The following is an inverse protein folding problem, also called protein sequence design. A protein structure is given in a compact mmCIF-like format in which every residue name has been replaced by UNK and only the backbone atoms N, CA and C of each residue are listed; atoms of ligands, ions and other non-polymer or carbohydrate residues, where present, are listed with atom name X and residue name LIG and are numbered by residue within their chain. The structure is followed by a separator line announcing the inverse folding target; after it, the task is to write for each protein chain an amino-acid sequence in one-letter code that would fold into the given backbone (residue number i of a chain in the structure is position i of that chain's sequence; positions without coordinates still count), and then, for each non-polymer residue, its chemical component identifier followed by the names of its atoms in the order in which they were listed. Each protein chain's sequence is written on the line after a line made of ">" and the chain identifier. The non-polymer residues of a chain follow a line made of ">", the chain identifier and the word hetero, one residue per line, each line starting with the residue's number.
data_IF_246633880018
#
_entry.id   IF_246633880018
#
_cell.length_a   1.000
_cell.length_b   1.000
_cell.length_c   1.000
_cell.angle_alpha   90.00
_cell.angle_beta   90.00
_cell.angle_gamma   90.00
#
_symmetry.space_group_name_H-M   'P 1'
#
loop_
_entity.id
_entity.type
_entity.pdbx_description
1 polymer ?
#
# COMPACT_ATOMS: atom_id res chain seq x y z
N UNK A 1 21.65 -25.06 -3.79
CA UNK A 1 23.50 -25.05 -3.66
C UNK A 1 24.34 -25.67 -4.74
N UNK A 2 24.93 -24.90 -5.56
CA UNK A 2 25.94 -26.03 -6.10
C UNK A 2 27.37 -26.12 -5.58
N UNK A 3 27.67 -27.53 -5.22
CA UNK A 3 29.05 -27.49 -4.57
C UNK A 3 29.54 -28.24 -5.42
N UNK A 4 30.93 -27.56 -5.68
CA UNK A 4 32.39 -27.57 -6.19
C UNK A 4 32.41 -29.11 -5.59
N UNK A 5 32.76 -29.79 -6.31
CA UNK A 5 33.54 -31.10 -5.81
C UNK A 5 34.82 -31.34 -5.47
N UNK A 6 35.37 -30.65 -7.05
CA UNK A 6 36.68 -30.74 -7.21
C UNK A 6 37.39 -29.86 -8.59
N UNK A 7 38.44 -29.20 -8.39
CA UNK A 7 39.40 -28.11 -9.43
C UNK A 7 40.50 -29.17 -9.49
N UNK A 8 40.76 -28.11 -10.94
CA UNK A 8 42.24 -29.17 -11.19
C UNK A 8 42.24 -27.58 -12.10
N UNK A 9 43.66 -27.70 -12.19
CA UNK A 9 45.04 -26.14 -12.53
C UNK A 9 44.75 -26.69 -14.48
N UNK A 10 44.60 -25.93 -15.14
CA UNK A 10 44.59 -25.96 -16.50
C UNK A 10 46.07 -25.00 -16.40
N UNK A 11 46.51 -24.76 -15.70
CA UNK A 11 48.05 -24.22 -16.18
C UNK A 11 47.87 -22.57 -16.20
N UNK A 12 48.69 -21.79 -16.29
CA UNK A 12 48.79 -20.25 -16.24
C UNK A 12 48.93 -19.87 -17.78
N UNK A 13 47.65 -19.27 -17.71
CA UNK A 13 47.46 -18.12 -19.25
C UNK A 13 47.87 -16.93 -18.88
N UNK A 14 48.32 -16.22 -19.51
CA UNK A 14 47.76 -14.79 -19.55
C UNK A 14 46.57 -14.22 -20.07
N UNK A 15 46.03 -13.74 -19.06
CA UNK A 15 44.71 -13.39 -18.65
C UNK A 15 44.70 -11.85 -19.06
N UNK A 16 43.62 -10.79 -19.87
CA UNK A 16 43.84 -9.61 -19.91
C UNK A 16 43.48 -9.15 -18.60
N UNK A 17 44.21 -9.28 -18.00
CA UNK A 17 43.82 -8.06 -16.76
C UNK A 17 45.10 -6.92 -17.07
N UNK A 18 43.75 -6.00 -16.97
CA UNK A 18 44.82 -4.39 -17.26
C UNK A 18 45.46 -3.78 -15.77
N UNK A 19 46.65 -4.36 -15.69
CA UNK A 19 47.42 -4.02 -14.70
C UNK A 19 47.76 -2.80 -15.49
N UNK A 20 47.87 -1.48 -14.93
CA UNK A 20 48.76 -0.30 -15.04
C UNK A 20 49.81 -0.10 -14.39
N UNK A 21 50.88 -0.67 -14.66
CA UNK A 21 52.52 -0.42 -13.89
C UNK A 21 52.97 0.91 -13.42
N UNK A 22 52.32 1.78 -14.23
CA UNK A 22 52.30 3.38 -14.09
C UNK A 22 50.80 4.30 -14.54
N UNK A 23 50.47 5.26 -13.69
CA UNK A 23 49.56 6.26 -13.96
C UNK A 23 49.46 6.72 -15.81
N UNK A 24 48.90 5.95 -16.45
CA UNK A 24 48.73 5.58 -18.37
C UNK A 24 47.31 6.50 -18.20
N UNK A 25 47.30 7.83 -18.37
CA UNK A 25 46.40 8.26 -19.27
C UNK A 25 46.29 8.05 -20.29
N UNK A 26 45.34 7.59 -20.84
CA UNK A 26 44.89 7.50 -22.57
C UNK A 26 44.82 8.23 -22.96
N UNK A 27 45.50 8.77 -24.39
CA UNK A 27 45.74 10.38 -25.00
C UNK A 27 44.89 9.96 -26.22
N UNK A 28 44.10 10.87 -26.41
CA UNK A 28 43.58 11.02 -27.94
C UNK A 28 44.55 11.27 -28.70
N UNK A 29 44.10 11.03 -30.17
CA UNK A 29 44.85 11.66 -31.51
C UNK A 29 44.77 13.28 -31.23
N UNK A 30 44.32 13.93 -30.61
CA UNK A 30 44.30 15.07 -30.87
C UNK A 30 44.69 16.17 -29.32
N UNK A 31 45.80 14.85 -28.48
CA UNK A 31 46.22 15.19 -27.48
C UNK A 31 45.45 15.48 -25.88
N UNK A 32 44.09 15.40 -26.23
CA UNK A 32 43.38 15.27 -25.09
C UNK A 32 43.40 13.70 -24.19
N UNK A 33 43.17 13.85 -22.93
CA UNK A 33 43.44 12.97 -21.82
C UNK A 33 42.13 12.07 -22.03
N UNK A 34 41.32 10.72 -22.13
CA UNK A 34 40.40 9.88 -21.95
C UNK A 34 40.49 9.30 -20.47
N UNK A 35 39.80 10.38 -19.08
CA UNK A 35 39.54 10.16 -18.06
C UNK A 35 38.68 9.05 -17.48
N UNK A 36 37.76 9.06 -18.93
CA UNK A 36 36.21 8.28 -18.73
C UNK A 36 36.00 6.73 -19.31
N UNK A 37 37.02 6.79 -20.44
CA UNK A 37 36.98 5.22 -20.91
C UNK A 37 36.06 4.13 -20.35
N UNK A 38 35.01 3.28 -20.70
CA UNK A 38 34.65 2.28 -20.16
C UNK A 38 34.82 0.82 -21.05
N UNK A 39 35.53 0.17 -20.15
CA UNK A 39 35.03 -1.71 -20.89
C UNK A 39 34.39 -1.60 -21.74
N UNK A 40 34.56 -1.81 -22.98
CA UNK A 40 33.08 -2.14 -24.16
C UNK A 40 33.13 -3.71 -23.78
N UNK A 41 33.54 -4.35 -23.41
CA UNK A 41 33.15 -5.92 -23.34
C UNK A 41 32.64 -6.10 -21.93
N UNK A 42 32.93 -5.65 -20.98
CA UNK A 42 32.14 -5.74 -19.71
C UNK A 42 30.91 -5.04 -19.93
N UNK A 43 30.97 -3.13 -20.72
CA UNK A 43 29.57 -3.09 -20.74
C UNK A 43 28.90 -3.51 -21.39
N UNK A 44 28.91 -4.38 -22.25
CA UNK A 44 28.10 -5.29 -23.49
C UNK A 44 27.47 -6.35 -23.30
N UNK A 45 28.32 -7.23 -21.66
CA UNK A 45 28.03 -8.13 -21.35
C UNK A 45 26.73 -7.92 -20.21
N UNK A 46 26.66 -6.53 -19.35
CA UNK A 46 25.66 -6.12 -18.76
C UNK A 46 24.76 -6.00 -19.39
N UNK A 47 25.04 -5.04 -20.33
CA UNK A 47 23.84 -4.25 -21.40
C UNK A 47 23.06 -5.44 -21.89
N UNK A 48 23.24 -6.47 -22.13
CA UNK A 48 22.42 -8.04 -23.01
C UNK A 48 21.83 -8.22 -21.89
N UNK A 49 21.83 -8.34 -20.83
CA UNK A 49 21.16 -8.56 -19.29
C UNK A 49 20.04 -7.41 -19.26
N UNK A 50 20.26 -6.34 -18.85
CA UNK A 50 19.62 -5.01 -19.01
C UNK A 50 18.36 -5.40 -19.92
N UNK A 51 19.01 -5.95 -21.35
CA UNK A 51 17.84 -6.03 -22.55
C UNK A 51 16.96 -7.04 -22.25
N UNK A 52 17.21 -8.32 -21.61
CA UNK A 52 16.68 -9.83 -21.94
C UNK A 52 15.66 -8.80 -20.10
N UNK A 53 16.15 -8.29 -19.39
CA UNK A 53 14.96 -8.03 -17.84
C UNK A 53 14.07 -6.97 -18.84
N UNK A 54 14.66 -5.99 -19.70
CA UNK A 54 13.49 -5.13 -20.28
C UNK A 54 12.72 -5.71 -20.84
N UNK A 55 13.02 -6.69 -22.14
CA UNK A 55 12.08 -7.77 -22.97
C UNK A 55 10.98 -8.38 -22.22
N UNK A 56 11.50 -8.77 -20.86
CA UNK A 56 10.60 -9.67 -20.40
C UNK A 56 9.73 -8.85 -19.70
N UNK A 57 9.95 -7.75 -19.04
CA UNK A 57 8.75 -6.63 -18.45
C UNK A 57 8.27 -6.40 -19.58
N UNK A 58 8.68 -5.95 -20.91
CA UNK A 58 7.55 -5.45 -21.49
C UNK A 58 6.50 -6.65 -22.48
N UNK A 59 7.08 -8.16 -22.01
CA UNK A 59 6.24 -9.07 -23.26
C UNK A 59 5.66 -10.08 -22.18
N UNK A 60 6.09 -9.72 -21.27
CA UNK A 60 5.50 -10.89 -19.77
C UNK A 60 5.25 -10.18 -18.28
N UNK A 61 4.91 -9.35 -18.12
CA UNK A 61 4.93 -7.67 -17.02
C UNK A 61 4.31 -8.69 -16.03
N UNK A 62 3.43 -9.67 -15.91
CA UNK A 62 3.06 -10.40 -15.04
C UNK A 62 3.76 -11.40 -14.39
N UNK A 63 4.37 -12.60 -14.99
CA UNK A 63 5.28 -13.34 -14.24
C UNK A 63 6.50 -12.16 -14.11
N UNK A 64 7.34 -11.60 -15.10
CA UNK A 64 8.48 -10.58 -14.71
C UNK A 64 8.47 -10.31 -13.15
N UNK A 65 7.07 -9.65 -13.25
CA UNK A 65 6.94 -9.27 -11.79
C UNK A 65 6.42 -10.19 -10.77
N UNK A 66 6.24 -11.27 -11.04
CA UNK A 66 5.83 -12.55 -9.90
C UNK A 66 7.45 -12.92 -9.46
N UNK A 67 8.05 -12.67 -10.66
CA UNK A 67 9.36 -13.87 -10.51
C UNK A 67 10.49 -12.36 -9.55
N UNK A 68 10.13 -11.16 -9.57
CA UNK A 68 10.61 -10.26 -8.99
C UNK A 68 10.17 -10.17 -7.23
N UNK A 69 8.97 -10.61 -7.25
CA UNK A 69 8.34 -10.51 -5.88
C UNK A 69 8.99 -11.61 -5.06
N UNK A 70 9.11 -12.69 -6.02
CA UNK A 70 9.64 -14.21 -5.46
C UNK A 70 10.89 -13.89 -5.07
N UNK A 71 12.04 -13.52 -5.89
CA UNK A 71 13.17 -13.39 -5.82
C UNK A 71 13.45 -12.41 -4.13
N UNK A 72 12.48 -11.88 -3.88
CA UNK A 72 12.47 -10.36 -2.79
C UNK A 72 11.71 -11.13 -1.56
N UNK A 73 11.26 -12.05 -1.94
CA UNK A 73 10.47 -12.46 -0.86
C UNK A 73 10.89 -12.23 1.08
N UNK A 74 12.08 -12.33 1.09
CA UNK A 74 13.08 -12.19 2.44
C UNK A 74 12.94 -10.70 2.74
N UNK A 75 12.57 -9.99 1.82
CA UNK A 75 12.73 -8.34 2.10
C UNK A 75 11.25 -7.85 1.77
N UNK A 76 10.88 -7.20 3.44
CA UNK A 76 9.32 -6.61 3.11
C UNK A 76 9.72 -5.06 2.25
N UNK A 77 10.27 -4.80 2.73
CA UNK A 77 10.42 -2.85 1.97
C UNK A 77 10.16 -3.43 0.61
N UNK A 78 11.10 -4.34 -0.12
CA UNK A 78 11.21 -4.87 -1.45
C UNK A 78 9.85 -5.59 -1.63
N UNK A 79 9.60 -6.39 -1.51
CA UNK A 79 8.05 -6.88 -2.08
C UNK A 79 6.92 -5.75 -1.97
N UNK A 80 6.91 -4.41 -1.17
CA UNK A 80 5.77 -3.11 -0.76
C UNK A 80 6.33 -2.72 -2.11
N UNK A 81 7.01 -2.17 -2.25
CA UNK A 81 7.94 -1.64 -3.59
C UNK A 81 7.58 -2.13 -5.29
N UNK A 82 7.73 -3.23 -5.00
CA UNK A 82 7.40 -4.15 -6.08
C UNK A 82 5.50 -4.39 -6.76
N UNK A 83 4.94 -4.38 -5.14
CA UNK A 83 3.47 -4.36 -4.99
C UNK A 83 3.17 -2.80 -5.93
N UNK A 84 3.67 -2.09 -5.66
CA UNK A 84 3.25 -0.94 -5.81
C UNK A 84 3.36 -0.85 -7.20
N UNK A 85 4.80 -1.26 -7.73
CA UNK A 85 5.09 -1.38 -9.37
C UNK A 85 3.86 -2.18 -10.07
N UNK A 86 4.03 -3.43 -9.37
CA UNK A 86 2.59 -4.26 -9.85
C UNK A 86 1.22 -3.39 -10.38
N UNK A 87 0.71 -2.35 -9.46
CA UNK A 87 -0.38 -1.48 -9.58
C UNK A 87 -0.35 -0.08 -10.60
N UNK A 88 0.68 0.37 -10.54
CA UNK A 88 1.28 1.21 -11.63
C UNK A 88 1.24 0.82 -13.04
N UNK A 89 1.05 -0.83 -13.07
CA UNK A 89 1.04 -1.46 -14.16
C UNK A 89 -0.28 -1.63 -14.43
N UNK A 90 -1.46 -1.71 -13.73
CA UNK A 90 -2.82 -2.29 -13.74
C UNK A 90 -2.33 -4.41 -13.20
N UNK A 91 -1.60 -4.54 -12.72
CA UNK A 91 -1.39 -5.97 -12.22
C UNK A 91 -1.95 -5.99 -10.77
N UNK A 92 -3.08 -6.81 -10.49
CA UNK A 92 -3.69 -7.36 -9.10
C UNK A 92 -3.07 -8.39 -8.57
N UNK A 93 -2.61 -8.18 -7.30
CA UNK A 93 -2.22 -8.68 -6.39
C UNK A 93 -2.84 -8.80 -5.31
N UNK A 94 -3.37 -10.46 -5.79
CA UNK A 94 -4.50 -10.79 -4.41
C UNK A 94 -3.63 -11.20 -3.37
N UNK A 95 -4.28 -10.93 -2.01
CA UNK A 95 -4.11 -11.60 -0.94
C UNK A 95 -3.88 -12.89 -0.64
N UNK A 96 -3.09 -13.63 0.04
CA UNK A 96 -2.60 -14.96 0.37
C UNK A 96 -4.26 -15.41 0.76
N UNK A 97 -4.15 -16.96 0.05
CA UNK A 97 -5.24 -17.78 0.29
C UNK A 97 -4.89 -19.21 0.67
N UNK A 98 -5.18 -19.61 1.87
CA UNK A 98 -4.97 -21.12 2.51
C UNK A 98 -5.00 -22.47 0.98
N UNK A 99 -5.80 -22.00 0.55
CA UNK A 99 -6.36 -22.86 -0.52
C UNK A 99 -5.71 -22.97 -1.78
N UNK A 100 -5.38 -21.36 -2.19
CA UNK A 100 -4.96 -20.99 -3.30
C UNK A 100 -3.01 -21.08 -3.47
N UNK A 101 -3.02 -20.14 -2.29
CA UNK A 101 -1.32 -19.64 -2.35
C UNK A 101 -0.44 -20.83 -2.41
N UNK A 102 0.61 -21.07 -3.20
CA UNK A 102 1.55 -21.96 -3.40
C UNK A 102 2.91 -21.10 -2.29
N UNK A 103 3.98 -21.71 -1.99
CA UNK A 103 5.22 -21.20 -1.73
C UNK A 103 5.89 -20.05 -2.17
N UNK A 104 5.49 -19.92 -3.46
CA UNK A 104 5.86 -18.42 -4.26
C UNK A 104 4.90 -17.89 -4.45
N UNK A 105 5.19 -16.62 -5.20
CA UNK A 105 4.03 -15.64 -5.50
C UNK A 105 4.31 -16.16 -6.97
N UNK A 106 2.33 -16.65 -7.18
CA UNK A 106 1.75 -17.18 -8.67
C UNK A 106 1.21 -16.65 -9.30
N UNK A 107 1.70 -16.70 -10.45
CA UNK A 107 0.79 -15.37 -11.94
C UNK A 107 -0.52 -16.41 -12.27
N UNK A 108 -1.30 -15.67 -12.01
CA UNK A 108 -3.16 -16.36 -12.26
C UNK A 108 -3.72 -15.17 -13.58
N UNK A 109 -3.45 -15.52 -14.81
CA UNK A 109 -3.78 -14.64 -15.80
C UNK A 109 -3.26 -13.18 -16.10
N UNK A 110 -4.06 -12.37 -15.41
CA UNK A 110 -3.67 -10.91 -15.18
C UNK A 110 -3.28 -10.79 -13.79
N UNK A 111 -3.82 -11.51 -13.01
CA UNK A 111 -3.26 -11.23 -11.62
C UNK A 111 -1.85 -12.17 -11.19
N UNK A 112 -1.34 -11.72 -9.88
CA UNK A 112 -0.54 -12.22 -9.11
C UNK A 112 -1.26 -12.86 -7.49
N UNK A 113 -1.22 -14.23 -7.20
CA UNK A 113 -1.81 -14.73 -5.88
C UNK A 113 -0.19 -14.65 -5.00
N UNK A 114 -0.50 -14.05 -4.06
CA UNK A 114 0.15 -13.79 -2.95
C UNK A 114 0.97 -15.30 -2.51
N UNK A 115 2.58 -15.29 -2.45
CA UNK A 115 3.30 -16.44 -1.88
C UNK A 115 3.27 -16.48 -0.47
N UNK A 116 2.69 -17.64 0.11
CA UNK A 116 2.74 -18.00 1.42
C UNK A 116 4.49 -17.50 2.14
N UNK A 117 5.39 -17.73 1.27
CA UNK A 117 7.05 -17.36 1.70
C UNK A 117 7.25 -15.72 2.31
N UNK A 118 6.33 -14.72 1.37
CA UNK A 118 6.30 -13.07 2.00
C UNK A 118 5.49 -12.66 3.02
N UNK A 119 4.64 -14.08 3.57
CA UNK A 119 3.91 -14.09 4.92
C UNK A 119 4.98 -14.10 6.34
N UNK A 120 4.97 -12.61 7.13
CA UNK A 120 5.54 -12.74 8.27
C UNK A 120 5.26 -13.57 8.80
N UNK A 121 6.28 -13.78 9.73
CA UNK A 121 5.97 -15.08 11.10
C UNK A 121 5.49 -16.56 10.46
N UNK A 122 5.87 -17.15 9.13
CA UNK A 122 5.51 -18.28 8.57
C UNK A 122 6.66 -18.70 8.35
N UNK A 123 7.34 -19.56 9.02
CA UNK A 123 8.61 -19.92 8.75
C UNK A 123 8.43 -21.08 7.03
N UNK A 124 9.24 -21.88 6.81
CA UNK A 124 9.51 -22.62 5.74
C UNK A 124 8.63 -23.79 6.32
N UNK A 125 9.15 -24.29 7.33
CA UNK A 125 8.66 -26.04 7.70
C UNK A 125 7.19 -25.64 7.87
N UNK A 126 6.29 -24.07 8.36
CA UNK A 126 4.87 -23.93 8.50
C UNK A 126 4.27 -23.97 6.97
N UNK A 127 4.81 -23.79 6.03
CA UNK A 127 4.44 -23.73 4.52
C UNK A 127 4.36 -25.37 4.47
N UNK A 128 5.45 -25.46 4.15
CA UNK A 128 5.82 -26.89 3.93
C UNK A 128 4.33 -28.13 4.63
N UNK A 129 4.30 -27.87 5.68
CA UNK A 129 3.01 -29.10 6.83
C UNK A 129 2.00 -28.15 6.09
N UNK A 130 1.22 -27.11 5.29
CA UNK A 130 0.20 -26.88 5.38
C UNK A 130 0.21 -27.43 3.89
N UNK A 131 0.99 -26.99 2.71
CA UNK A 131 1.18 -27.38 1.69
C UNK A 131 0.29 -28.99 1.51
N UNK A 132 1.75 -29.55 2.82
CA UNK A 132 1.45 -30.98 2.64
C UNK A 132 0.34 -31.49 3.10
N UNK A 133 -0.38 -30.82 3.87
CA UNK A 133 -1.70 -30.94 5.01
C UNK A 133 -2.72 -31.05 3.41
N UNK A 134 -2.47 -30.15 2.86
CA UNK A 134 -3.72 -29.54 1.86
C UNK A 134 -3.85 -30.61 0.63
N UNK A 135 -2.53 -31.02 0.16
CA UNK A 135 -2.51 -32.45 -0.71
C UNK A 135 -2.77 -33.32 0.01
N UNK A 136 -2.07 -34.06 0.77
CA UNK A 136 -2.95 -35.66 1.63
C UNK A 136 -4.35 -35.17 2.06
N UNK A 137 -5.01 -34.22 2.06
CA UNK A 137 -6.85 -34.02 2.17
C UNK A 137 -7.60 -33.88 1.22
N UNK A 138 -7.06 -34.44 -0.35
CA UNK A 138 -7.50 -34.63 -1.32
C UNK A 138 -8.15 -33.07 -1.70
N UNK A 139 -7.72 -31.70 -1.59
CA UNK A 139 -8.05 -30.42 -1.86
C UNK A 139 -8.11 -29.56 -0.87
N UNK A 140 -9.47 -28.74 -0.78
CA UNK A 140 -9.54 -27.73 -0.08
C UNK A 140 -9.90 -27.44 1.38
N UNK A 141 -9.24 -26.83 2.58
CA UNK A 141 -9.77 -26.61 3.77
C UNK A 141 -11.01 -26.00 3.38
N UNK A 142 -11.96 -26.35 4.46
CA UNK A 142 -13.39 -25.81 4.64
C UNK A 142 -13.48 -24.82 5.59
N UNK A 143 -12.53 -25.08 6.85
CA UNK A 143 -13.21 -24.10 7.65
C UNK A 143 -11.47 -23.68 9.01
N UNK A 144 -11.62 -22.88 9.43
CA UNK A 144 -10.39 -22.70 10.80
C UNK A 144 -9.86 -24.36 11.15
N UNK A 145 -11.57 -24.86 12.28
CA UNK A 145 -11.27 -25.99 12.52
C UNK A 145 -10.37 -27.16 11.84
N UNK A 146 -10.89 -27.47 10.32
CA UNK A 146 -10.51 -28.13 9.44
C UNK A 146 -8.78 -28.12 9.15
N UNK A 147 -8.54 -26.88 9.27
CA UNK A 147 -7.18 -26.44 8.81
C UNK A 147 -6.63 -26.72 10.32
N UNK A 148 -6.78 -26.25 11.53
CA UNK A 148 -6.04 -26.68 12.71
C UNK A 148 -6.28 -28.68 12.53
N UNK A 149 -7.07 -29.27 12.10
CA UNK A 149 -6.89 -30.43 12.79
C UNK A 149 -6.14 -31.21 11.50
N UNK A 150 -6.01 -30.62 10.54
CA UNK A 150 -5.35 -31.68 9.68
C UNK A 150 -3.97 -31.16 9.54
N UNK A 151 -3.34 -29.80 9.90
CA UNK A 151 -2.21 -28.97 9.92
C UNK A 151 -1.55 -29.02 11.75
N UNK A 152 0.02 -29.71 11.49
CA UNK A 152 0.64 -29.78 12.96
C UNK A 152 0.65 -28.51 13.41
N UNK A 153 -0.04 -28.70 14.19
CA UNK A 153 0.11 -27.44 15.53
C UNK A 153 1.48 -26.91 16.12
N UNK A 154 2.14 -27.93 15.72
CA UNK A 154 3.67 -28.11 16.36
C UNK A 154 4.76 -27.01 15.47
N UNK A 155 4.27 -26.64 14.51
CA UNK A 155 5.05 -26.09 13.48
C UNK A 155 4.57 -25.07 12.78
N UNK A 156 3.37 -24.91 12.78
CA UNK A 156 1.76 -24.24 12.97
C UNK A 156 1.46 -23.36 13.72
N UNK A 157 2.02 -22.52 14.61
CA UNK A 157 1.99 -22.03 16.20
C UNK A 157 1.38 -20.51 15.78
N UNK A 158 0.70 -20.61 17.03
CA UNK A 158 -0.71 -19.42 16.90
C UNK A 158 -0.67 -18.00 16.35
N UNK A 159 0.99 -17.71 16.92
CA UNK A 159 1.08 -16.43 16.04
C UNK A 159 1.27 -16.40 14.54
N UNK A 160 1.44 -18.05 13.85
CA UNK A 160 1.44 -18.18 12.35
C UNK A 160 -0.48 -18.07 12.13
N UNK A 161 -0.53 -18.35 13.05
CA UNK A 161 -2.51 -18.64 12.64
C UNK A 161 -3.05 -17.39 12.69
N UNK A 162 -2.68 -16.29 13.60
CA UNK A 162 -3.00 -15.42 13.78
C UNK A 162 -2.45 -14.32 12.80
N UNK A 163 -1.55 -14.44 12.25
CA UNK A 163 -0.71 -13.57 10.70
C UNK A 163 -1.29 -14.09 9.81
N UNK A 164 -1.75 -15.56 9.75
CA UNK A 164 -2.87 -15.67 8.15
C UNK A 164 -3.95 -15.58 8.83
N UNK A 165 -4.73 -15.15 9.55
CA UNK A 165 -5.90 -14.62 9.37
C UNK A 165 -6.26 -12.98 9.48
N UNK A 166 -4.56 -12.50 9.56
CA UNK A 166 -5.33 -11.19 9.57
C UNK A 166 -4.60 -10.84 8.50
N UNK A 167 -3.73 -11.50 7.46
CA UNK A 167 -3.26 -11.26 6.33
C UNK A 167 -4.76 -11.47 4.98
N UNK A 168 -5.88 -12.18 5.63
CA UNK A 168 -6.82 -12.52 4.85
C UNK A 168 -6.53 -13.94 3.88
N UNK A 169 -5.52 -14.88 4.42
CA UNK A 169 -5.57 -16.19 4.13
C UNK A 169 -7.06 -17.30 4.14
N UNK A 170 -7.36 -16.58 4.95
CA UNK A 170 -9.12 -17.11 5.71
C UNK A 170 -9.94 -16.44 4.95
N UNK A 171 -9.91 -15.22 4.48
CA UNK A 171 -10.97 -14.75 3.92
C UNK A 171 -12.36 -15.64 3.34
N UNK A 172 -11.65 -16.18 1.78
CA UNK A 172 -12.71 -17.10 1.28
C UNK A 172 -13.30 -18.12 1.96
N UNK A 173 -12.76 -18.54 3.35
CA UNK A 173 -13.94 -19.53 3.93
C UNK A 173 -14.60 -19.06 4.83
N UNK A 174 -14.10 -17.75 6.11
CA UNK A 174 -14.65 -16.76 6.86
C UNK A 174 -14.61 -15.71 6.38
N UNK A 175 -14.83 -14.93 5.98
CA UNK A 175 -14.63 -13.11 6.26
C UNK A 175 -14.71 -12.44 7.16
N UNK A 176 -15.52 -12.62 8.16
CA UNK A 176 -15.03 -11.94 9.27
C UNK A 176 -13.69 -12.14 10.34
N UNK A 177 -12.93 -11.60 9.84
CA UNK A 177 -11.19 -12.02 10.74
C UNK A 177 -11.65 -11.67 11.86
N UNK A 178 -12.92 -10.92 12.46
CA UNK A 178 -12.52 -10.71 14.13
C UNK A 178 -13.46 -12.00 14.95
N UNK A 179 -14.29 -13.16 13.77
CA UNK A 179 -14.73 -13.89 14.13
C UNK A 179 -13.84 -14.89 14.57
N UNK A 180 -12.86 -14.91 13.02
CA UNK A 180 -11.79 -15.86 13.18
C UNK A 180 -10.59 -15.87 14.71
N UNK A 181 -10.90 -14.67 14.62
CA UNK A 181 -9.42 -14.51 15.80
C UNK A 181 -10.04 -14.93 17.01
N UNK A 182 -11.56 -15.00 17.88
CA UNK A 182 -12.13 -15.01 18.96
C UNK A 182 -12.03 -16.29 18.49
N UNK A 183 -12.35 -17.04 17.72
CA UNK A 183 -12.55 -18.66 17.48
C UNK A 183 -11.19 -19.37 18.03
N UNK A 184 -10.30 -18.75 17.36
CA UNK A 184 -8.53 -19.16 17.19
C UNK A 184 -8.05 -20.07 19.03
N UNK A 185 -8.40 -19.53 19.75
CA UNK A 185 -7.85 -20.55 21.06
C UNK A 185 -8.91 -21.53 21.43
N UNK A 186 -10.06 -21.63 21.09
CA UNK A 186 -11.08 -22.61 21.66
C UNK A 186 -10.67 -23.58 20.13
N UNK A 187 -10.92 -23.45 19.17
CA UNK A 187 -10.04 -24.04 18.02
C UNK A 187 -9.07 -24.65 18.00
N UNK A 188 -8.14 -24.21 18.17
CA UNK A 188 -6.48 -24.69 18.87
C UNK A 188 -6.63 -25.62 20.01
N UNK A 189 -7.37 -25.52 20.67
CA UNK A 189 -7.06 -26.31 22.03
C UNK A 189 -8.55 -27.72 21.76
N UNK A 190 -9.35 -27.57 21.00
CA UNK A 190 -9.96 -28.45 20.30
C UNK A 190 -9.57 -29.57 19.54
N UNK A 191 -8.75 -29.09 18.15
CA UNK A 191 -7.81 -29.62 17.37
C UNK A 191 -6.55 -30.59 18.22
N UNK A 192 -5.66 -29.74 19.16
CA UNK A 192 -4.67 -30.37 19.54
C UNK A 192 -5.32 -31.47 20.48
N UNK A 193 -6.88 -31.12 21.11
CA UNK A 193 -7.06 -33.06 22.24
C UNK A 193 -7.29 -33.83 21.46
N UNK A 194 -7.81 -33.33 19.64
CA UNK A 194 -8.45 -34.05 18.96
C UNK A 194 -7.03 -35.33 17.99
N UNK A 195 -5.78 -34.39 17.90
CA UNK A 195 -5.07 -35.09 17.43
C UNK A 195 -4.39 -36.05 18.65
N UNK A 196 -4.26 -35.63 19.80
CA UNK A 196 -4.13 -36.65 21.27
C UNK A 196 -4.75 -37.84 21.34
N UNK A 197 -6.15 -37.27 21.20
CA UNK A 197 -6.66 -38.97 21.10
C UNK A 197 -7.07 -39.30 20.00
N UNK A 198 -6.31 -39.08 19.01
CA UNK A 198 -6.06 -40.01 17.55
C UNK A 198 -4.87 -41.14 17.83
N UNK A 199 -3.61 -39.93 18.57
CA UNK A 199 -2.56 -40.55 18.91
C UNK A 199 -2.63 -41.86 19.76
N UNK A 200 -3.29 -41.45 20.72
CA UNK A 200 -3.42 -42.35 21.68
C UNK A 200 -4.17 -43.56 21.46
N UNK A 201 -5.28 -44.03 20.39
CA UNK A 201 -5.46 -45.02 19.92
C UNK A 201 -7.17 -45.30 20.33
N UNK A 202 -7.21 -44.54 21.21
CA UNK A 202 -8.40 -44.84 22.36
C UNK A 202 -9.57 -44.65 21.37
N UNK A 203 -10.01 -44.00 20.13
CA UNK A 203 -10.95 -43.95 19.13
C UNK A 203 -11.36 -45.41 18.57
N UNK A 204 -10.33 -46.52 18.42
CA UNK A 204 -10.57 -47.51 18.06
C UNK A 204 -11.24 -48.68 18.98
N UNK A 205 -11.08 -48.48 20.42
CA UNK A 205 -11.83 -49.56 21.01
C UNK A 205 -13.08 -49.24 21.10
N UNK A 206 -14.08 -48.23 21.53
CA UNK A 206 -15.20 -47.82 21.30
C UNK A 206 -16.13 -48.15 20.20
N UNK A 207 -15.44 -47.91 18.95
CA UNK A 207 -15.99 -48.23 17.38
C UNK A 207 -15.74 -49.87 17.22
N UNK A 208 -14.80 -50.27 17.87
CA UNK A 208 -15.06 -51.92 17.47
C UNK A 208 -15.43 -52.92 18.76
N UNK A 209 -15.74 -52.13 19.56
CA UNK A 209 -16.43 -52.75 20.75
C UNK A 209 -17.97 -52.79 20.13
N UNK A 210 -18.49 -52.69 19.38
CA UNK A 210 -20.04 -53.07 18.44
C UNK A 210 -21.39 -52.57 19.73
N UNK A 211 -21.12 -52.13 20.61
CA UNK A 211 -22.64 -51.78 21.26
C UNK A 211 -23.66 -50.80 20.81
N UNK A 212 -24.81 -51.41 20.14
CA UNK A 212 -26.19 -51.24 19.48
C UNK A 212 -27.06 -50.46 20.88
N UNK A 213 -27.25 -49.21 20.47
CA UNK A 213 -28.17 -48.92 21.00
C UNK A 213 -28.20 -47.29 20.15
N UNK A 214 -29.24 -47.39 19.52
CA UNK A 214 -30.07 -46.07 18.96
C UNK A 214 -30.16 -45.11 20.22
N UNK A 215 -28.93 -43.88 20.34
CA UNK A 215 -29.42 -42.75 20.25
C UNK A 215 -28.25 -41.86 19.57
N UNK A 216 -28.48 -41.58 18.60
CA UNK A 216 -28.25 -40.61 17.29
C UNK A 216 -28.09 -39.04 18.13
N UNK A 217 -27.56 -38.70 19.33
CA UNK A 217 -27.09 -37.74 19.51
C UNK A 217 -26.02 -37.51 18.53
N UNK A 218 -26.31 -37.00 17.35
CA UNK A 218 -25.63 -36.65 16.21
C UNK A 218 -24.42 -35.00 17.82
N UNK A 219 -23.45 -35.81 17.05
CA UNK A 219 -21.40 -34.95 17.75
C UNK A 219 -22.11 -34.30 18.34
N UNK A 220 -21.64 -33.29 19.54
CA UNK A 220 -21.38 -32.10 19.85
C UNK A 220 -19.91 -32.32 20.06
N UNK A 221 -19.00 -33.42 19.89
CA UNK A 221 -17.61 -33.98 19.03
C UNK A 221 -17.39 -33.48 17.74
N UNK A 222 -18.41 -33.41 16.68
CA UNK A 222 -17.84 -33.08 15.40
C UNK A 222 -17.66 -31.46 14.77
N UNK A 223 -18.04 -30.70 15.41
CA UNK A 223 -18.26 -29.41 14.73
C UNK A 223 -16.82 -28.85 15.82
N UNK A 224 -16.10 -28.30 15.01
CA UNK A 224 -15.29 -27.07 15.79
C UNK A 224 -16.09 -25.99 15.96
N UNK A 225 -15.53 -25.71 17.72
CA UNK A 225 -16.35 -25.15 18.32
C UNK A 225 -15.84 -23.31 17.88
N UNK A 226 -16.95 -22.50 18.29
CA UNK A 226 -16.90 -21.19 17.99
C UNK A 226 -17.41 -20.62 19.05
N UNK A 227 -16.76 -19.06 19.27
CA UNK A 227 -16.71 -18.03 20.35
C UNK A 227 -18.31 -17.44 19.90
N UNK A 228 -18.87 -16.69 20.81
CA UNK A 228 -20.41 -15.98 20.39
C UNK A 228 -19.83 -14.87 19.29
N UNK A 229 -20.88 -14.89 18.63
CA UNK A 229 -21.07 -14.16 17.22
C UNK A 229 -20.60 -12.29 17.28
N UNK A 230 -19.30 -12.20 16.94
CA UNK A 230 -18.67 -10.58 17.05
C UNK A 230 -18.82 -9.82 15.52
N UNK A 231 -18.98 -8.61 15.77
CA UNK A 231 -18.99 -7.26 14.47
C UNK A 231 -17.26 -7.88 14.09
N UNK A 232 -17.59 -7.78 12.13
CA UNK A 232 -15.92 -7.88 12.10
C UNK A 232 -15.28 -6.51 12.18
N UNK A 233 -13.79 -6.46 12.75
CA UNK A 233 -13.11 -5.61 12.19
C UNK A 233 -13.63 -4.67 11.02
N UNK A 234 -13.51 -2.83 11.76
CA UNK A 234 -13.51 -2.20 10.62
C UNK A 234 -12.81 -2.36 9.35
N UNK A 235 -12.57 -1.52 7.97
CA UNK A 235 -12.05 -1.38 7.43
C UNK A 235 -10.57 -1.11 7.42
N UNK A 236 -10.71 0.00 8.15
CA UNK A 236 -9.32 0.44 8.59
C UNK A 236 -8.63 -0.34 9.67
N UNK A 237 -9.64 -0.56 10.50
CA UNK A 237 -8.67 -1.60 11.50
C UNK A 237 -8.02 -2.82 11.08
N UNK A 238 -8.85 -3.65 9.66
CA UNK A 238 -8.33 -4.63 8.79
C UNK A 238 -6.59 -4.51 8.27
N UNK A 239 -6.73 -2.67 7.42
CA UNK A 239 -5.53 -2.30 7.34
C UNK A 239 -4.54 -1.99 8.17
N UNK A 240 -4.88 -1.81 9.36
CA UNK A 240 -3.91 -1.44 10.74
C UNK A 240 -3.35 -2.46 10.84
N UNK A 241 -4.26 -3.97 10.94
CA UNK A 241 -3.58 -5.44 11.30
C UNK A 241 -3.02 -5.92 10.18
N UNK A 242 -2.83 -5.76 9.24
CA UNK A 242 -2.41 -5.80 7.80
C UNK A 242 -1.29 -5.32 7.79
N UNK A 243 -0.79 -4.40 8.03
CA UNK A 243 0.58 -3.44 8.18
C UNK A 243 1.61 -4.29 9.25
N UNK A 244 0.55 -4.08 10.40
CA UNK A 244 0.60 -4.82 11.45
C UNK A 244 1.78 -5.93 11.70
N UNK A 245 1.05 -7.08 10.91
CA UNK A 245 1.61 -8.47 10.86
C UNK A 245 2.31 -8.48 9.60
N UNK A 246 2.12 -7.76 8.52
CA UNK A 246 2.65 -8.41 7.57
C UNK A 246 4.10 -7.46 7.09
N UNK A 247 3.98 -6.22 7.86
CA UNK A 247 4.64 -4.88 7.28
C UNK A 247 4.30 -4.16 6.23
N UNK A 248 3.28 -4.68 5.41
CA UNK A 248 2.38 -3.40 4.35
C UNK A 248 0.79 -3.98 4.13
N UNK A 249 0.00 -3.12 3.49
CA UNK A 249 -1.11 -3.38 2.87
C UNK A 249 -1.21 -4.65 1.95
N UNK A 250 -2.09 -5.43 2.40
CA UNK A 250 -2.17 -6.78 1.36
C UNK A 250 -3.17 -6.24 0.81
N UNK A 251 -4.49 -5.41 1.29
CA UNK A 251 -5.74 -5.73 0.13
C UNK A 251 -5.65 -4.31 -0.24
N UNK A 252 -5.71 -3.32 0.09
CA UNK A 252 -5.65 -2.29 -0.69
C UNK A 252 -4.90 -1.04 0.04
N UNK A 253 -4.42 0.22 -0.20
CA UNK A 253 -3.76 1.30 0.68
C UNK A 253 -5.15 2.26 0.76
N UNK A 254 -4.75 2.65 2.48
CA UNK A 254 -5.96 3.12 2.79
C UNK A 254 -6.52 4.26 1.63
N UNK A 255 -5.66 5.07 0.91
CA UNK A 255 -5.82 6.67 0.52
C UNK A 255 -6.47 6.31 -0.67
N UNK A 256 -6.53 4.52 -1.78
CA UNK A 256 -7.25 4.22 -2.82
C UNK A 256 -8.65 4.79 -2.69
N UNK A 257 -9.26 4.72 -2.15
CA UNK A 257 -10.54 4.94 -1.78
C UNK A 257 -10.96 6.47 -1.55
N UNK A 258 -9.74 6.96 -1.20
CA UNK A 258 -9.94 8.42 -1.26
C UNK A 258 -9.95 9.08 -2.65
N UNK A 259 -8.77 8.47 -3.02
CA UNK A 259 -8.07 9.03 -4.66
C UNK A 259 -9.20 9.67 -5.52
N UNK A 260 -10.64 8.51 -5.95
CA UNK A 260 -11.36 9.22 -6.77
C UNK A 260 -12.42 10.48 -5.85
N UNK A 261 -12.62 10.98 -5.24
CA UNK A 261 -13.19 11.88 -4.04
C UNK A 261 -12.77 13.00 -4.36
N UNK A 262 -11.20 12.65 -4.14
CA UNK A 262 -10.67 13.64 -3.77
C UNK A 262 -9.73 14.32 -4.69
N UNK A 263 -9.69 13.75 -6.64
CA UNK A 263 -9.29 14.10 -7.95
C UNK A 263 -9.91 15.62 -7.90
N UNK A 264 -10.85 16.18 -7.06
CA UNK A 264 -11.45 17.11 -7.35
C UNK A 264 -10.47 18.61 -6.79
N UNK A 265 -9.97 17.69 -5.80
CA UNK A 265 -8.60 19.13 -5.22
C UNK A 265 -7.16 18.82 -5.73
N UNK A 266 -6.70 18.34 -6.77
CA UNK A 266 -6.25 18.20 -7.67
C UNK A 266 -5.10 17.84 -6.63
N UNK A 267 -4.88 16.88 -5.64
CA UNK A 267 -3.66 16.63 -5.21
C UNK A 267 -2.59 16.02 -6.20
N UNK A 268 -1.45 16.57 -5.83
CA UNK A 268 -0.55 15.79 -6.65
C UNK A 268 0.06 14.38 -5.56
N UNK A 269 0.81 13.42 -6.86
CA UNK A 269 1.39 12.23 -6.31
C UNK A 269 2.60 12.59 -5.42
N UNK A 270 2.76 11.85 -4.61
CA UNK A 270 4.30 12.17 -4.04
C UNK A 270 5.38 11.78 -4.91
N UNK A 271 5.10 10.58 -5.92
CA UNK A 271 6.22 9.78 -6.84
C UNK A 271 6.26 11.32 -8.07
N UNK A 272 5.25 12.21 -8.39
CA UNK A 272 5.53 13.63 -9.22
C UNK A 272 6.12 14.51 -8.56
N UNK A 273 6.72 14.64 -6.96
CA UNK A 273 7.43 15.72 -6.42
C UNK A 273 8.69 16.19 -7.25
N UNK A 274 9.21 15.09 -7.96
CA UNK A 274 10.47 15.16 -8.93
C UNK A 274 10.49 15.87 -10.08
N UNK A 275 8.95 15.99 -10.37
CA UNK A 275 8.54 16.95 -11.85
C UNK A 275 8.21 18.09 -12.07
N UNK A 276 7.87 18.28 -10.32
CA UNK A 276 7.23 19.81 -10.19
C UNK A 276 8.47 20.65 -9.85
N UNK A 277 9.16 21.28 -11.23
CA UNK A 277 9.91 22.53 -10.84
C UNK A 277 10.08 23.69 -10.48
N UNK A 278 8.46 23.98 -9.79
CA UNK A 278 8.11 25.02 -9.64
C UNK A 278 8.22 25.34 -7.79
N UNK A 279 8.39 26.27 -7.26
CA UNK A 279 8.17 26.84 -5.71
C UNK A 279 6.61 27.05 -5.64
N UNK A 280 5.87 26.44 -6.84
CA UNK A 280 4.01 26.82 -6.75
C UNK A 280 3.84 25.85 -5.92
N UNK A 281 2.23 26.38 -5.24
CA UNK A 281 2.11 25.72 -3.69
C UNK A 281 1.28 24.71 -4.43
N UNK A 282 1.83 23.29 -3.42
CA UNK A 282 1.18 21.92 -4.37
C UNK A 282 0.09 21.67 -2.68
N UNK A 283 -0.94 20.63 -3.37
CA UNK A 283 -1.88 20.07 -2.39
C UNK A 283 -1.35 18.33 -2.69
N UNK A 284 -1.41 17.71 -1.41
CA UNK A 284 -1.32 16.20 -1.40
C UNK A 284 -2.13 15.55 -0.44
N UNK A 285 -2.69 14.33 -0.80
CA UNK A 285 -3.20 13.79 0.22
C UNK A 285 -2.62 12.76 0.43
N UNK A 286 -1.70 12.55 2.17
CA UNK A 286 -0.65 11.51 2.74
C UNK A 286 -1.27 11.14 4.03
N UNK A 287 -1.00 9.61 3.92
CA UNK A 287 -0.77 8.96 5.47
C UNK A 287 0.60 9.39 5.98
N UNK A 288 0.37 10.05 7.39
CA UNK A 288 1.90 10.22 8.11
C UNK A 288 2.07 8.42 8.65
N UNK A 289 3.49 8.04 7.75
CA UNK A 289 3.61 7.08 8.55
C UNK A 289 4.90 7.52 9.80
N UNK A 290 5.21 8.08 9.56
CA UNK A 290 6.64 8.33 10.75
C UNK A 290 6.80 10.00 10.81
N UNK A 291 6.65 10.99 12.42
CA UNK A 291 7.04 11.94 12.86
C UNK A 291 8.15 12.00 13.47
N UNK A 292 9.10 12.67 13.11
CA UNK A 292 10.56 13.22 13.95
C UNK A 292 10.47 14.95 14.43
N UNK A 293 10.37 14.76 15.63
CA UNK A 293 10.29 16.04 16.44
C UNK A 293 11.70 16.42 16.71
N UNK A 294 12.13 17.25 16.17
CA UNK A 294 13.95 18.04 16.47
C UNK A 294 13.16 19.82 16.99
N UNK A 295 14.55 19.97 17.61
CA UNK A 295 14.82 21.63 18.55
C UNK A 295 15.56 22.24 17.44
N UNK A 296 15.38 22.60 16.63
CA UNK A 296 16.28 23.29 15.16
C UNK A 296 17.68 24.26 16.62
N UNK A 297 18.53 24.86 15.99
CA UNK A 297 19.67 25.58 16.70
C UNK A 297 19.32 26.66 17.64
N UNK A 298 17.72 27.03 17.01
CA UNK A 298 17.42 28.84 17.94
C UNK A 298 16.44 28.05 18.98
N UNK A 299 16.23 27.13 19.44
CA UNK A 299 15.68 26.77 20.23
C UNK A 299 13.91 26.55 20.03
N UNK A 300 13.74 26.61 19.10
CA UNK A 300 12.06 25.94 18.52
C UNK A 300 12.26 24.99 17.87
N UNK A 301 10.89 24.10 17.87
CA UNK A 301 10.16 22.83 17.39
C UNK A 301 10.51 22.72 15.75
N UNK A 302 10.24 21.95 15.36
CA UNK A 302 10.27 21.58 14.14
C UNK A 302 10.05 19.83 13.93
N UNK A 303 8.99 19.49 12.97
CA UNK A 303 9.54 18.10 12.06
C UNK A 303 9.96 17.49 10.94
N UNK A 304 10.27 16.62 11.31
CA UNK A 304 10.98 15.55 9.89
C UNK A 304 9.80 14.66 9.80
N UNK A 305 8.98 14.99 8.59
CA UNK A 305 7.35 13.56 8.23
C UNK A 305 7.99 12.24 7.26
N UNK A 306 7.59 11.21 7.19
CA UNK A 306 7.71 10.56 6.25
C UNK A 306 6.35 10.65 5.57
N UNK A 307 6.09 10.90 4.62
CA UNK A 307 4.75 10.88 3.58
C UNK A 307 4.60 9.65 3.14
N UNK A 308 3.25 8.95 2.99
CA UNK A 308 2.88 7.98 2.18
C UNK A 308 1.90 8.23 1.18
N UNK A 309 1.48 8.03 0.02
CA UNK A 309 0.36 8.12 -0.86
C UNK A 309 0.38 6.73 -1.42
N UNK A 310 -0.59 6.26 -2.77
CA UNK A 310 -0.60 5.43 -3.19
C UNK A 310 0.11 4.76 -4.64
N UNK A 311 1.22 6.38 -4.96
CA UNK A 311 2.06 6.02 -5.59
C UNK A 311 3.35 6.02 -4.98
N UNK A 312 3.43 6.02 -3.80
CA UNK A 312 5.02 5.68 -2.90
C UNK A 312 5.30 7.08 -1.75
N UNK A 313 6.29 6.89 -1.13
CA UNK A 313 7.05 7.75 -0.59
C UNK A 313 7.63 8.53 -0.76
N UNK A 314 7.79 9.88 0.20
CA UNK A 314 8.27 10.90 0.31
C UNK A 314 9.00 11.61 1.91
N UNK A 315 10.17 12.35 1.77
CA UNK A 315 10.13 12.53 3.45
C UNK A 315 9.30 14.28 3.00
N UNK A 316 9.22 15.01 4.25
CA UNK A 316 8.42 16.08 4.70
C UNK A 316 9.29 17.18 5.28
N UNK A 317 9.03 18.47 5.71
CA UNK A 317 9.37 19.06 6.70
C UNK A 317 8.52 20.11 7.10
N UNK A 318 8.56 20.05 7.93
CA UNK A 318 7.17 21.07 9.25
C UNK A 318 8.47 22.25 9.85
N UNK A 319 8.37 23.35 9.34
CA UNK A 319 9.11 24.30 10.00
C UNK A 319 8.17 25.25 11.06
N UNK A 320 9.04 25.52 12.22
CA UNK A 320 8.76 26.10 13.30
C UNK A 320 7.24 27.21 13.67
N UNK A 321 7.26 27.94 12.11
CA UNK A 321 5.55 28.74 12.33
C UNK A 321 4.36 28.03 11.82
N UNK A 322 4.96 26.68 10.88
CA UNK A 322 3.81 25.91 10.64
C UNK A 322 3.54 24.66 12.21
N UNK A 323 4.83 24.11 12.62
CA UNK A 323 4.60 23.13 13.46
C UNK A 323 3.47 23.23 14.83
N UNK A 324 4.05 24.92 14.91
CA UNK A 324 3.00 25.25 16.63
C UNK A 324 1.51 25.24 16.05
N UNK A 325 1.45 25.01 14.65
CA UNK A 325 0.25 25.31 14.36
C UNK A 325 -0.40 23.70 14.09
N UNK A 326 -0.24 22.81 13.62
CA UNK A 326 0.13 21.69 13.11
C UNK A 326 0.21 20.18 13.95
N UNK A 327 1.27 20.83 14.85
CA UNK A 327 1.33 19.92 15.88
C UNK A 327 0.25 18.68 16.31
N UNK A 328 -1.16 19.08 16.88
CA UNK A 328 -2.09 17.97 16.97
C UNK A 328 -2.19 16.81 16.07
N UNK A 329 -2.13 17.27 14.24
CA UNK A 329 -2.87 16.67 13.33
C UNK A 329 -1.05 15.87 12.81
N UNK A 330 -0.58 16.22 13.46
CA UNK A 330 1.11 15.68 13.13
C UNK A 330 1.19 14.10 13.89
N UNK A 331 0.61 12.90 13.72
CA UNK A 331 0.14 11.88 14.39
C UNK A 331 0.45 10.66 13.46
N UNK A 332 1.58 9.45 13.99
CA UNK A 332 1.29 8.60 13.00
C UNK A 332 -0.15 7.92 12.41
N UNK A 333 -0.03 7.57 11.49
CA UNK A 333 -1.49 6.96 10.65
C UNK A 333 -2.44 8.03 10.53
N UNK A 334 -2.23 8.79 10.80
CA UNK A 334 -3.02 9.71 10.58
C UNK A 334 -3.34 10.68 8.67
N UNK A 335 -4.38 10.44 8.04
CA UNK A 335 -4.55 10.60 7.18
C UNK A 335 -4.58 12.47 6.46
N UNK A 336 -3.89 12.87 5.88
CA UNK A 336 -4.24 14.13 5.87
C UNK A 336 -4.37 15.13 4.59
N UNK A 337 -5.04 15.73 4.10
CA UNK A 337 -4.40 16.58 3.02
C UNK A 337 -3.35 18.05 3.64
N UNK A 338 -2.51 17.76 2.97
CA UNK A 338 -1.16 18.85 3.17
C UNK A 338 -0.94 19.52 2.14
N UNK A 339 -0.64 20.86 2.39
CA UNK A 339 -0.46 22.26 1.40
C UNK A 339 1.04 22.66 1.76
N UNK A 340 1.49 22.65 0.73
CA UNK A 340 2.90 22.95 0.54
C UNK A 340 3.66 23.30 -0.64
N UNK A 341 5.20 23.49 -0.16
CA UNK A 341 5.73 23.41 -1.65
C UNK A 341 6.99 22.86 -1.60
N UNK A 342 7.71 22.36 -2.84
CA UNK A 342 8.79 21.72 -3.25
C UNK A 342 9.80 22.26 -3.26
N UNK A 343 10.85 21.76 -1.85
CA UNK A 343 11.91 21.89 -2.33
C UNK A 343 12.80 21.05 -2.55
N UNK A 344 14.24 21.69 -3.37
CA UNK A 344 15.19 20.65 -3.53
C UNK A 344 16.49 20.87 -3.37
N UNK A 345 17.49 20.17 -2.36
CA UNK A 345 18.47 20.14 -2.03
C UNK A 345 19.22 19.16 -1.59
N UNK A 346 20.37 19.46 -2.56
CA UNK A 346 21.27 17.99 -2.46
C UNK A 346 20.74 16.91 -3.13
N UNK A 347 20.53 16.77 -3.92
CA UNK A 347 19.59 15.74 -5.10
C UNK A 347 18.55 15.34 -4.52
N UNK A 348 17.97 15.50 -3.36
CA UNK A 348 16.68 14.97 -2.66
C UNK A 348 15.73 16.41 -2.93
N UNK A 349 14.48 15.68 -3.30
CA UNK A 349 13.19 15.93 -3.38
C UNK A 349 12.96 16.16 -1.91
N UNK A 350 12.10 17.35 -1.29
CA UNK A 350 11.22 16.77 -0.36
C UNK A 350 9.99 17.93 -0.52
N UNK A 351 8.74 17.49 0.70
CA UNK A 351 8.02 18.35 0.66
C UNK A 351 8.05 19.13 2.10
N UNK A 352 8.03 20.87 2.12
CA UNK A 352 7.60 22.01 2.41
C UNK A 352 6.34 21.84 3.15
N UNK A 353 5.64 21.45 4.63
CA UNK A 353 4.77 21.35 4.75
C UNK A 353 4.26 22.59 5.68
N UNK A 354 3.44 23.38 4.93
CA UNK A 354 3.01 25.24 5.25
C UNK A 354 1.13 25.00 6.00
N UNK A 355 0.68 24.15 5.68
CA UNK A 355 -0.90 23.81 6.36
C UNK A 355 -1.52 22.45 5.89
N UNK A 356 -2.16 21.84 6.89
CA UNK A 356 -2.51 20.26 6.88
C UNK A 356 -4.09 20.50 7.79
N UNK A 357 -4.37 19.37 7.08
CA UNK A 357 -5.90 18.99 7.57
C UNK A 357 -6.54 17.71 7.11
N UNK A 358 -7.58 17.64 8.69
CA UNK A 358 -7.70 15.80 8.32
C UNK A 358 -8.66 15.98 7.27
N UNK A 359 -8.56 14.58 6.11
CA UNK A 359 -9.64 14.81 4.74
C UNK A 359 -10.52 15.01 5.06
N UNK A 360 -11.21 14.34 6.14
CA UNK A 360 -12.79 14.27 6.24
C UNK A 360 -13.31 15.37 6.55
N UNK A 361 -12.51 16.48 7.19
CA UNK A 361 -12.60 18.11 7.14
C UNK A 361 -12.84 18.91 6.72
N UNK A 362 -11.79 18.37 5.15
CA UNK A 362 -11.74 19.23 4.33
C UNK A 362 -13.24 19.53 3.06
N UNK A 363 -13.65 20.60 2.76
CA UNK A 363 -14.73 20.82 2.33
C UNK A 363 -14.50 21.58 0.98
N UNK A 364 -15.68 21.78 0.06
CA UNK A 364 -15.64 22.00 -1.33
C UNK A 364 -16.85 23.42 -1.37
N UNK A 365 -16.38 24.33 -1.79
CA UNK A 365 -17.99 25.15 -2.45
C UNK A 365 -18.30 24.92 -3.71
N UNK A 366 -19.79 24.38 -3.94
CA UNK A 366 -20.54 24.02 -5.16
C UNK A 366 -20.86 25.29 -5.42
N UNK A 367 -20.78 26.11 -6.35
CA UNK A 367 -21.36 26.92 -6.93
C UNK A 367 -22.48 26.92 -8.49
N UNK A 368 -23.84 26.27 -8.22
CA UNK A 368 -24.66 25.86 -9.17
C UNK A 368 -25.02 27.15 -10.30
N UNK A 369 -24.44 27.14 -11.14
CA UNK A 369 -24.25 28.26 -12.58
C UNK A 369 -25.68 27.70 -13.51
N UNK A 370 -26.53 28.91 -13.78
CA UNK A 370 -27.52 29.14 -14.71
C UNK A 370 -26.98 28.71 -16.31
N UNK A 371 -27.48 28.27 -17.30
CA UNK A 371 -26.89 29.13 -18.56
C UNK A 371 -27.21 30.10 -18.74
N UNK A 372 -27.89 31.00 -17.75
CA UNK A 372 -27.80 32.88 -17.83
C UNK A 372 -26.48 32.96 -17.30
N UNK A 373 -26.03 32.55 -16.19
CA UNK A 373 -24.76 32.97 -15.50
C UNK A 373 -23.66 32.96 -16.60
N UNK A 374 -23.73 31.78 -16.93
CA UNK A 374 -22.53 31.87 -18.01
C UNK A 374 -22.43 32.29 -19.10
N UNK A 375 -24.08 32.86 -20.23
CA UNK A 375 -23.42 33.47 -21.36
C UNK A 375 -23.69 35.01 -21.04
N UNK A 376 -24.03 35.25 -19.45
CA UNK A 376 -23.81 36.60 -19.28
C UNK A 376 -22.67 37.26 -18.93
N UNK A 377 -21.56 38.26 -19.41
CA UNK A 377 -20.25 38.75 -19.27
C UNK A 377 -20.42 39.26 -17.74
N UNK A 378 -21.12 39.84 -17.47
CA UNK A 378 -21.21 41.25 -16.35
C UNK A 378 -21.85 39.88 -15.12
N UNK A 379 -21.73 38.44 -15.04
CA UNK A 379 -22.21 37.72 -13.89
C UNK A 379 -21.24 36.75 -13.80
N UNK A 380 -20.37 36.24 -15.30
CA UNK A 380 -19.26 35.80 -14.64
C UNK A 380 -18.07 36.41 -14.29
N UNK A 381 -17.92 38.09 -14.49
CA UNK A 381 -16.99 38.57 -13.90
C UNK A 381 -17.63 39.13 -12.56
N UNK A 382 -18.93 39.14 -12.23
CA UNK A 382 -19.34 39.25 -10.79
C UNK A 382 -18.63 37.98 -9.81
N UNK A 383 -18.81 36.78 -10.45
CA UNK A 383 -18.59 35.72 -9.67
C UNK A 383 -16.89 35.55 -9.39
N UNK A 384 -16.22 36.12 -10.83
CA UNK A 384 -14.79 36.13 -10.71
C UNK A 384 -14.38 36.98 -9.65
N UNK A 385 -14.81 37.98 -9.53
CA UNK A 385 -14.57 38.92 -8.48
C UNK A 385 -14.68 38.28 -6.75
N UNK A 386 -15.72 38.03 -6.97
CA UNK A 386 -16.55 37.03 -5.31
C UNK A 386 -15.32 36.34 -4.91
N UNK A 387 -15.07 35.56 -6.01
CA UNK A 387 -14.21 34.07 -6.11
C UNK A 387 -12.61 34.29 -5.77
N UNK A 388 -12.21 35.67 -6.28
CA UNK A 388 -10.85 36.10 -6.18
C UNK A 388 -10.39 37.55 -5.30
N UNK A 389 -11.89 37.51 -4.42
CA UNK A 389 -11.65 38.47 -3.32
C UNK A 389 -10.80 37.12 -2.42
N UNK A 390 -10.27 38.41 -1.16
CA UNK A 390 -9.44 37.16 -0.28
C UNK A 390 -7.76 37.21 -0.23
N UNK A 391 -7.40 36.33 0.73
CA UNK A 391 -5.81 35.90 0.70
C UNK A 391 -6.03 34.75 -0.32
N UNK A 392 -4.87 35.37 -1.32
CA UNK A 392 -4.54 33.96 -2.32
C UNK A 392 -3.57 32.98 -1.86
N UNK A 393 -2.90 33.44 -1.01
CA UNK A 393 -2.05 32.56 -0.09
C UNK A 393 -2.33 31.56 0.81
N UNK A 394 -3.73 32.15 1.14
CA UNK A 394 -4.89 31.19 2.31
C UNK A 394 -5.76 30.24 1.68
N UNK A 395 -6.09 30.58 0.56
CA UNK A 395 -6.84 29.91 -0.63
C UNK A 395 -7.11 28.38 -0.27
N UNK A 396 -7.45 27.83 0.27
CA UNK A 396 -7.68 26.61 0.18
C UNK A 396 -8.39 25.47 0.30
N UNK A 397 -10.38 26.45 0.09
CA UNK A 397 -11.17 25.36 -0.34
C UNK A 397 -11.49 25.72 -2.31
N UNK A 398 -11.60 24.88 -3.07
CA UNK A 398 -11.76 24.44 -3.75
C UNK A 398 -12.93 24.87 -4.36
N UNK A 399 -13.23 24.91 -5.37
CA UNK A 399 -14.52 25.67 -6.29
C UNK A 399 -15.08 25.33 -7.41
N UNK A 400 -15.76 24.05 -7.51
CA UNK A 400 -16.46 23.53 -8.44
C UNK A 400 -17.42 24.52 -8.66
N UNK A 401 -18.11 24.48 -10.08
CA UNK A 401 -19.14 25.01 -10.68
C UNK A 401 -20.09 23.67 -11.13
N UNK A 402 -21.21 24.21 -11.02
CA UNK A 402 -22.29 22.84 -11.44
C UNK A 402 -22.85 23.27 -12.88
N UNK A 403 -23.06 23.39 -14.12
CA UNK A 403 -23.59 23.90 -14.55
C UNK A 403 -24.60 23.18 -15.31
N UNK A 404 -26.08 23.25 -15.66
CA UNK A 404 -26.99 22.23 -16.51
C UNK A 404 -28.51 22.65 -15.77
N UNK A 405 -29.28 21.92 -16.07
CA UNK A 405 -30.56 22.21 -15.83
C UNK A 405 -31.16 20.69 -16.07
N UNK A 406 -32.14 19.84 -14.89
CA UNK A 406 -32.46 18.06 -14.78
C UNK A 406 -31.15 17.65 -14.49
N UNK A 407 -31.45 16.36 -15.77
CA UNK A 407 -30.68 15.76 -15.32
C UNK A 407 -29.07 15.23 -16.01
N UNK A 408 -29.16 16.48 -16.88
CA UNK A 408 -27.46 16.49 -17.21
C UNK A 408 -27.16 18.19 -16.81
N UNK A 409 -26.36 17.50 -15.96
CA UNK A 409 -25.35 18.10 -14.97
C UNK A 409 -23.91 18.50 -15.28
N UNK A 410 -22.70 19.33 -15.67
CA UNK A 410 -21.87 19.13 -16.28
C UNK A 410 -20.57 19.81 -14.75
N UNK A 411 -19.85 19.52 -14.23
CA UNK A 411 -18.89 19.59 -13.26
C UNK A 411 -17.73 20.45 -13.67
N UNK A 412 -17.36 21.47 -13.90
CA UNK A 412 -16.45 22.15 -13.88
C UNK A 412 -15.55 22.95 -12.82
N UNK A 413 -13.56 21.98 -12.49
CA UNK A 413 -13.43 22.19 -11.61
C UNK A 413 -12.65 23.90 -12.05
N UNK A 414 -12.99 24.98 -10.90
CA UNK A 414 -12.49 26.18 -11.42
C UNK A 414 -11.04 26.15 -10.49
N UNK A 415 -9.71 26.54 -11.70
CA UNK A 415 -8.42 26.86 -11.37
C UNK A 415 -7.86 27.14 -9.83
N UNK A 416 -7.11 26.99 -9.10
CA UNK A 416 -6.17 27.63 -7.66
C UNK A 416 -6.43 29.01 -7.63
N UNK A 417 -6.70 29.84 -9.23
CA UNK A 417 -6.97 31.28 -8.43
C UNK A 417 -8.21 31.50 -8.34
N UNK A 418 -9.04 30.78 -7.74
CA UNK A 418 -10.14 30.68 -7.80
C UNK A 418 -10.87 30.17 -6.52
N UNK A 419 -10.11 29.38 -5.88
CA UNK A 419 -10.10 28.81 -4.25
C UNK A 419 -9.98 29.72 -3.09
N UNK A 420 -10.97 29.33 -2.31
CA UNK A 420 -11.36 30.61 -1.43
C UNK A 420 -11.07 30.34 0.22
N UNK A 421 -10.56 31.33 0.83
CA UNK A 421 -9.96 30.74 2.35
C UNK A 421 -11.64 30.33 3.49
N UNK A 422 -12.21 31.11 3.12
CA UNK A 422 -13.43 30.59 4.08
C UNK A 422 -14.71 30.18 3.64
N UNK A 423 -15.16 28.81 3.56
CA UNK A 423 -15.97 28.58 2.63
C UNK A 423 -17.80 29.55 2.98
N UNK A 424 -17.93 30.15 4.50
CA UNK A 424 -18.43 30.51 4.93
C UNK A 424 -18.97 32.03 4.20
N UNK A 425 -17.94 33.07 4.55
CA UNK A 425 -17.51 34.64 3.89
C UNK A 425 -18.00 34.24 2.84
N UNK A 426 -17.37 33.35 1.76
CA UNK A 426 -17.63 33.08 0.21
C UNK A 426 -19.11 32.91 0.19
N UNK A 427 -20.11 32.02 0.69
CA UNK A 427 -20.83 31.15 0.57
C UNK A 427 -21.85 32.46 0.75
N UNK A 428 -21.78 33.47 1.89
CA UNK A 428 -22.98 34.57 2.49
C UNK A 428 -22.40 35.54 0.60
N UNK A 429 -21.39 36.07 0.32
CA UNK A 429 -20.91 36.63 -0.64
C UNK A 429 -22.01 36.29 -1.64
N UNK A 430 -21.56 35.26 -2.27
CA UNK A 430 -22.39 34.31 -3.94
C UNK A 430 -23.80 34.04 -3.08
N UNK A 431 -24.63 34.07 -2.13
CA UNK A 431 -25.57 34.52 -2.13
C UNK A 431 -26.77 35.71 -2.14
N UNK A 432 -25.15 37.18 -1.50
CA UNK A 432 -26.29 38.03 -2.01
C UNK A 432 -26.22 38.75 -3.17
N UNK A 433 -25.02 37.94 -3.89
CA UNK A 433 -24.93 38.45 -5.26
C UNK A 433 -26.08 37.10 -6.23
N UNK A 434 -26.46 36.93 -6.05
CA UNK A 434 -28.27 35.94 -6.50
C UNK A 434 -27.12 34.38 -7.13
N UNK A 435 -26.35 33.87 -6.23
CA UNK A 435 -25.80 32.93 -6.81
C UNK A 435 -26.36 31.30 -5.71
N UNK A 436 -26.68 30.41 -6.57
CA UNK A 436 -26.79 29.26 -5.82
C UNK A 436 -25.91 28.63 -5.59
N UNK A 437 -25.05 28.85 -4.28
CA UNK A 437 -23.84 27.47 -3.61
C UNK A 437 -24.45 26.87 -2.38
N UNK A 438 -23.56 25.68 -2.09
CA UNK A 438 -23.38 25.21 -0.61
C UNK A 438 -21.99 24.84 -0.51
N UNK A 439 -21.69 24.30 0.51
CA UNK A 439 -20.25 23.66 1.60
C UNK A 439 -20.89 22.65 1.08
N UNK A 440 -19.94 21.78 0.34
CA UNK A 440 -20.23 20.22 0.92
C UNK A 440 -18.72 19.48 1.41
N UNK A 441 -18.69 18.46 2.16
CA UNK A 441 -17.48 17.27 2.16
C UNK A 441 -16.78 16.84 1.36
N UNK A 442 -15.48 16.69 1.27
CA UNK A 442 -15.29 16.03 0.42
C UNK A 442 -15.44 14.72 0.28
N UNK A 443 -15.67 14.33 1.42
CA UNK A 443 -15.77 12.80 1.24
C UNK A 443 -17.29 12.93 1.82
N UNK A 444 -18.61 12.17 1.47
CA UNK A 444 -19.22 11.24 1.90
C UNK A 444 -19.45 10.37 2.56
N UNK A 445 -19.48 9.94 3.71
CA UNK A 445 -19.52 9.34 4.87
C UNK A 445 -20.66 7.88 4.57
#
# INVERSE_FOLDING_TARGET
>A
MVKIISRQSLGRKPVYDIGVEKDHNFLLGNGLIASNCFNKSHSTAYAYVTYQTAYLKANYPVEYMTALLTASSDNQDKVEKYRENCQKMNIDVEPPDINRSQKHFTPIGRKILFGLSAVRNLGENAIEAILKARAAAGGKFTSLGDFCERVDLRVVNKRALETLIYCGAFDKIQPNRHQLIEDLELVVAWAQKRTKEKESGQMNIFDMLGGSTENKQESEFEQSPSATAVADFSRQEKLRLEKEHLGFYVSEHPLKALQRAAQVLSPINLADLEEHKTRKKISAIVLLNAVKKIMTKKGTPMAFLTLEDASGQSEAVVFSDSYERLQKLLVEEATLMVWGKVDRRDDRVQLIVEDAEPIETVKMVMVNLSLQDIVNQNRQNLLKSILQSGDKQKAKVPVIATIGAGTQRQFVRLGQNYWVEDDNSVLESLKVAGFLANSAPLINH
#
